data_IF_096091392875
#
_entry.id   IF_096091392875
#
_cell.length_a   1.000
_cell.length_b   1.000
_cell.length_c   1.000
_cell.angle_alpha   90.00
_cell.angle_beta   90.00
_cell.angle_gamma   90.00
#
_symmetry.space_group_name_H-M   'P 1'
#
loop_
_entity.id
_entity.type
_entity.pdbx_description
1 polymer ?
#
# COMPACT_ATOMS: atom_id res chain seq x y z
N UNK A 1 17.18 6.00 8.40
CA UNK A 1 17.59 4.77 7.77
C UNK A 1 17.99 5.22 5.97
N UNK A 2 18.78 4.08 5.30
CA UNK A 2 18.50 4.62 3.95
C UNK A 2 17.59 3.38 2.88
N UNK A 3 16.84 3.84 2.26
CA UNK A 3 15.94 3.49 1.43
C UNK A 3 16.86 2.51 0.31
N UNK A 4 16.34 1.40 0.12
CA UNK A 4 16.93 0.71 -0.91
C UNK A 4 17.17 1.49 -2.10
N UNK A 5 16.07 2.23 -2.94
CA UNK A 5 17.02 3.51 -4.04
C UNK A 5 17.79 4.11 -3.12
N UNK A 6 18.38 4.81 -2.26
CA UNK A 6 19.11 5.99 -1.75
C UNK A 6 20.18 4.63 -1.73
N UNK A 7 20.41 3.92 -1.17
CA UNK A 7 21.65 2.32 -1.24
C UNK A 7 22.28 2.59 -2.57
N UNK A 8 21.23 2.29 -3.19
CA UNK A 8 21.81 1.56 -5.02
C UNK A 8 22.04 3.15 -5.56
N UNK A 9 21.77 4.43 -5.28
CA UNK A 9 22.09 5.60 -5.82
C UNK A 9 23.95 6.01 -5.19
N UNK A 10 24.33 5.21 -3.86
CA UNK A 10 25.29 5.27 -3.38
C UNK A 10 26.20 4.25 -3.87
N UNK A 11 25.64 3.45 -4.84
CA UNK A 11 26.89 2.26 -5.84
C UNK A 11 26.51 1.02 -4.75
N UNK A 12 26.12 0.87 -3.79
CA UNK A 12 26.05 -0.12 -2.47
C UNK A 12 24.89 -0.85 -2.92
N UNK A 13 25.50 -2.53 -2.71
CA UNK A 13 24.54 -3.99 -2.41
C UNK A 13 24.28 -4.26 -1.74
N UNK A 14 22.98 -3.80 -0.77
CA UNK A 14 22.19 -4.35 0.30
C UNK A 14 22.58 -5.67 0.23
N UNK A 15 22.00 -5.70 1.39
CA UNK A 15 21.89 -7.78 2.01
C UNK A 15 20.33 -8.19 1.07
N UNK A 16 19.44 -7.30 1.37
CA UNK A 16 18.56 -7.40 0.86
C UNK A 16 18.68 -7.78 -1.05
N UNK A 17 19.25 -6.96 -1.50
CA UNK A 17 20.03 -7.06 -2.87
C UNK A 17 20.19 -8.89 -2.92
N UNK A 18 21.31 -8.79 -2.51
CA UNK A 18 22.13 -9.91 -2.08
C UNK A 18 21.23 -11.18 -2.11
N UNK A 19 20.65 -11.11 -1.31
CA UNK A 19 19.20 -12.37 -0.93
C UNK A 19 18.16 -12.39 -2.05
N UNK A 20 17.75 -11.78 -2.40
CA UNK A 20 16.58 -11.75 -3.30
C UNK A 20 17.46 -12.05 -4.59
N UNK A 21 18.74 -11.14 -5.01
CA UNK A 21 18.87 -11.67 -6.48
C UNK A 21 19.52 -13.88 -6.61
N UNK A 22 20.18 -13.76 -5.11
CA UNK A 22 20.16 -15.08 -5.21
C UNK A 22 18.65 -16.21 -5.32
N UNK A 23 17.87 -15.60 -4.62
CA UNK A 23 16.25 -16.21 -4.71
C UNK A 23 15.76 -16.41 -6.37
N UNK A 24 16.37 -15.28 -7.36
CA UNK A 24 15.45 -14.80 -7.97
C UNK A 24 16.91 -16.20 -9.66
N UNK A 25 17.78 -16.43 -8.94
CA UNK A 25 19.10 -16.62 -9.66
C UNK A 25 19.01 -15.90 -10.45
N UNK A 26 19.63 -14.17 -10.60
CA UNK A 26 20.14 -13.46 -10.96
C UNK A 26 21.57 -12.70 -10.02
N UNK A 27 22.28 -11.92 -10.85
CA UNK A 27 23.25 -10.93 -10.11
C UNK A 27 22.60 -10.05 -9.16
N UNK A 28 23.34 -9.75 -8.03
CA UNK A 28 22.96 -8.96 -7.08
C UNK A 28 22.61 -7.02 -7.77
N UNK A 29 23.73 -6.84 -8.97
CA UNK A 29 23.70 -5.47 -9.78
C UNK A 29 22.67 -5.35 -10.68
N UNK A 30 22.66 -7.08 -11.14
CA UNK A 30 20.59 -6.64 -11.83
C UNK A 30 19.53 -6.09 -11.07
N UNK A 31 19.72 -6.55 -9.85
CA UNK A 31 18.67 -6.11 -9.18
C UNK A 31 19.24 -4.37 -8.75
N UNK A 32 20.05 -4.25 -8.29
CA UNK A 32 20.29 -2.71 -8.10
C UNK A 32 20.66 -1.90 -9.42
N UNK A 33 20.93 -2.23 -10.55
CA UNK A 33 20.26 -1.65 -11.53
C UNK A 33 18.88 -1.23 -12.04
N UNK A 34 18.00 -2.19 -11.69
CA UNK A 34 16.44 -1.85 -11.82
C UNK A 34 16.01 -0.81 -10.81
N UNK A 35 16.80 -1.17 -9.49
CA UNK A 35 16.09 -0.46 -8.65
C UNK A 35 16.68 1.40 -8.96
N UNK A 36 17.60 1.38 -9.98
CA UNK A 36 18.33 2.79 -10.35
C UNK A 36 17.50 3.32 -11.30
N UNK A 37 16.88 2.19 -12.42
CA UNK A 37 15.86 2.90 -13.46
C UNK A 37 14.54 2.62 -13.13
N UNK A 38 14.26 2.00 -12.63
CA UNK A 38 12.64 2.06 -11.99
C UNK A 38 12.17 0.94 -12.52
N UNK A 39 12.58 0.38 -12.76
CA UNK A 39 12.21 -1.64 -13.58
C UNK A 39 12.31 -2.32 -12.00
N UNK A 40 12.53 -2.47 -11.54
CA UNK A 40 12.53 -2.80 -9.85
C UNK A 40 12.91 -2.03 -9.03
N UNK A 41 11.42 -2.68 -7.96
CA UNK A 41 11.45 -2.55 -6.78
C UNK A 41 11.64 -3.73 -5.53
N UNK A 42 12.78 -2.93 -4.26
CA UNK A 42 12.32 -4.12 -3.13
C UNK A 42 11.22 -3.75 -2.02
N UNK A 43 10.15 -4.25 -2.44
CA UNK A 43 9.26 -4.31 -0.83
C UNK A 43 9.59 -4.56 0.60
N UNK A 44 9.75 -3.91 1.06
CA UNK A 44 10.44 -4.41 2.66
C UNK A 44 10.55 -2.94 3.47
N UNK A 45 9.80 -2.74 4.66
CA UNK A 45 9.46 -1.78 5.53
C UNK A 45 10.79 -1.77 6.25
N UNK A 46 11.48 -0.87 6.46
CA UNK A 46 12.93 -0.67 7.42
C UNK A 46 12.77 -1.14 8.64
N UNK A 47 11.13 -1.09 9.22
CA UNK A 47 11.01 -1.88 10.75
C UNK A 47 10.75 -3.19 10.95
N UNK A 48 10.57 -3.97 9.89
CA UNK A 48 10.64 -5.25 9.35
C UNK A 48 11.54 -6.78 9.39
N UNK A 49 11.59 -7.32 10.07
CA UNK A 49 12.90 -8.32 10.11
C UNK A 49 12.09 -9.69 8.99
N UNK A 50 12.24 -9.32 7.90
CA UNK A 50 11.80 -10.29 6.56
C UNK A 50 13.20 -10.14 5.50
N UNK A 51 12.43 -11.33 4.80
CA UNK A 51 13.87 -11.19 3.82
C UNK A 51 13.01 -9.53 2.50
N UNK A 52 11.96 -9.84 2.88
CA UNK A 52 11.54 -8.88 1.45
C UNK A 52 11.47 -9.48 0.11
N UNK A 53 10.74 -8.63 -0.90
CA UNK A 53 10.41 -9.34 -1.90
C UNK A 53 10.90 -8.13 -2.92
N UNK A 54 11.62 -8.62 -4.15
CA UNK A 54 11.87 -7.84 -4.98
C UNK A 54 10.54 -8.31 -6.54
N UNK A 55 10.76 -6.91 -6.75
CA UNK A 55 9.17 -6.78 -8.14
C UNK A 55 9.76 -6.13 -9.34
N UNK A 56 9.71 -7.04 -9.99
CA UNK A 56 10.22 -6.06 -11.69
C UNK A 56 10.60 -6.80 -12.59
N UNK A 57 10.76 -6.22 -13.88
CA UNK A 57 11.13 -7.21 -15.29
C UNK A 57 12.41 -8.03 -15.26
N UNK A 58 12.25 -8.51 -15.58
CA UNK A 58 13.64 -9.83 -15.97
C UNK A 58 12.99 -10.88 -14.26
N UNK A 59 12.26 -10.60 -13.09
CA UNK A 59 12.07 -11.70 -12.47
C UNK A 59 11.04 -12.01 -12.47
N UNK A 60 10.64 -13.27 -11.44
CA UNK A 60 9.38 -14.47 -12.32
C UNK A 60 8.37 -13.50 -11.58
N UNK A 61 7.49 -13.76 -11.66
CA UNK A 61 5.74 -13.27 -11.63
C UNK A 61 5.40 -13.45 -10.06
N UNK A 62 5.14 -12.38 -9.58
CA UNK A 62 4.61 -12.23 -8.36
C UNK A 62 3.07 -12.56 -8.12
N UNK A 63 2.41 -12.56 -6.83
CA UNK A 63 1.27 -13.02 -6.71
C UNK A 63 0.83 -12.32 -5.85
N UNK A 64 -0.29 -11.72 -5.42
CA UNK A 64 -0.99 -10.97 -3.94
C UNK A 64 -1.96 -11.71 -3.65
N UNK A 65 -2.20 -12.09 -2.68
CA UNK A 65 -3.35 -12.48 -1.96
C UNK A 65 -4.39 -11.25 -1.62
N UNK A 66 -5.54 -10.75 -1.34
CA UNK A 66 -6.33 -9.75 -0.86
C UNK A 66 -7.09 -10.51 0.99
N UNK A 67 -6.68 -9.81 1.80
CA UNK A 67 -7.53 -10.81 3.32
C UNK A 67 -7.83 -9.02 3.86
N UNK A 68 -8.73 -9.83 4.70
CA UNK A 68 -9.02 -8.10 5.66
C UNK A 68 -10.54 -8.04 6.39
N UNK A 69 -10.82 -7.90 7.40
CA UNK A 69 -11.99 -7.71 7.69
C UNK A 69 -13.60 -6.79 7.21
N UNK A 70 -14.60 -7.16 7.48
CA UNK A 70 -15.59 -6.18 7.18
C UNK A 70 -16.30 -6.07 8.31
N UNK A 71 -17.82 -5.58 8.16
CA UNK A 71 -18.95 -5.10 9.05
C UNK A 71 -19.29 -6.66 9.39
N UNK A 72 -19.47 -7.95 8.05
CA UNK A 72 -20.21 -9.00 9.02
C UNK A 72 -19.15 -9.64 8.98
N UNK A 73 -17.76 -9.85 9.49
CA UNK A 73 -17.10 -10.57 9.78
C UNK A 73 -15.78 -9.67 10.49
N UNK A 74 -15.34 -10.04 11.78
CA UNK A 74 -14.22 -9.26 11.96
C UNK A 74 -13.35 -9.97 13.03
N UNK A 75 -13.72 -11.34 12.57
CA UNK A 75 -12.87 -12.11 13.32
C UNK A 75 -11.06 -12.14 13.43
N UNK A 76 -10.00 -12.08 13.71
CA UNK A 76 -9.02 -11.99 14.13
C UNK A 76 -8.23 -13.13 13.91
N UNK A 77 -8.84 -14.04 13.61
CA UNK A 77 -7.97 -15.48 13.38
C UNK A 77 -8.37 -16.04 12.24
N UNK A 78 -9.64 -15.51 11.71
CA UNK A 78 -10.05 -16.10 10.51
C UNK A 78 -8.77 -14.80 9.76
N UNK A 79 -8.52 -14.03 9.88
CA UNK A 79 -7.58 -13.43 8.89
C UNK A 79 -6.23 -13.90 9.52
N UNK A 80 -5.96 -14.30 10.07
CA UNK A 80 -4.17 -14.64 10.30
C UNK A 80 -4.64 -16.11 9.86
N UNK A 81 -5.65 -16.57 9.10
CA UNK A 81 -5.26 -18.04 8.94
C UNK A 81 -5.80 -18.15 7.46
N UNK A 82 -6.38 -16.62 6.90
CA UNK A 82 -6.41 -16.71 5.77
C UNK A 82 -5.14 -16.22 5.03
N UNK A 83 -3.98 -15.38 6.13
CA UNK A 83 -3.09 -14.68 4.93
C UNK A 83 -2.39 -16.69 5.36
N UNK A 84 -2.16 -17.38 6.23
CA UNK A 84 -1.67 -18.50 6.42
C UNK A 84 -2.05 -19.10 5.40
N UNK A 85 -3.10 -19.43 5.16
CA UNK A 85 -3.39 -20.56 3.98
C UNK A 85 -3.30 -19.83 2.22
N UNK A 86 -2.82 -18.73 2.45
CA UNK A 86 -2.57 -17.76 0.79
C UNK A 86 -1.41 -18.05 0.94
N UNK A 87 -0.31 -17.96 1.81
CA UNK A 87 1.26 -17.64 1.96
C UNK A 87 1.22 -19.45 1.39
N UNK A 88 0.85 -20.59 1.80
CA UNK A 88 1.15 -21.76 1.83
C UNK A 88 0.69 -21.90 0.15
N UNK A 89 -0.39 -21.43 -0.07
CA UNK A 89 -0.91 -21.68 -1.88
C UNK A 89 0.23 -21.00 -2.89
N UNK A 90 1.02 -20.04 -1.65
CA UNK A 90 2.08 -19.55 -3.05
C UNK A 90 1.97 -17.97 -3.13
N UNK A 91 1.11 -17.13 -2.47
CA UNK A 91 1.15 -15.95 -2.56
C UNK A 91 2.56 -15.24 -2.18
N UNK A 92 3.06 -14.37 -2.91
CA UNK A 92 4.42 -13.43 -2.22
C UNK A 92 4.01 -12.22 -1.62
N UNK A 93 2.81 -11.83 -1.51
CA UNK A 93 2.52 -10.73 -0.84
C UNK A 93 1.46 -10.67 -0.09
N UNK A 94 0.94 -10.31 0.86
CA UNK A 94 -0.61 -10.47 1.38
C UNK A 94 -0.92 -8.58 1.53
N UNK A 95 -2.25 -8.44 1.55
CA UNK A 95 -2.93 -6.85 1.72
C UNK A 95 -3.21 -7.33 2.38
N UNK A 96 -3.92 -6.22 3.52
CA UNK A 96 -5.09 -6.24 4.43
C UNK A 96 -5.83 -4.85 3.53
N UNK A 97 -7.03 -5.76 4.12
CA UNK A 97 -8.08 -4.54 3.33
C UNK A 97 -9.09 -4.51 4.02
N UNK A 98 -8.94 -5.06 5.31
CA UNK A 98 -9.83 -4.63 6.24
C UNK A 98 -10.59 -3.15 6.71
N UNK A 99 -12.04 -3.19 6.74
CA UNK A 99 -12.65 -2.09 6.58
C UNK A 99 -13.96 -1.98 8.07
N UNK A 100 -13.81 -2.76 8.89
CA UNK A 100 -14.28 -3.09 10.08
C UNK A 100 -13.49 -4.29 11.29
N UNK A 101 -14.37 -3.59 12.10
CA UNK A 101 -13.56 -4.20 13.91
C UNK A 101 -12.14 -3.17 13.91
N UNK A 102 -11.14 -3.56 14.67
CA UNK A 102 -10.22 -3.20 15.12
C UNK A 102 -9.16 -3.46 14.13
N UNK A 103 -9.10 -2.58 12.93
CA UNK A 103 -8.05 -2.51 11.99
C UNK A 103 -6.41 -2.35 12.26
N UNK A 104 -6.42 -1.04 13.38
CA UNK A 104 -5.04 -1.27 13.95
C UNK A 104 -4.60 -2.70 14.75
N UNK A 105 -5.78 -3.33 15.49
CA UNK A 105 -5.43 -4.39 16.17
C UNK A 105 -5.27 -5.40 15.04
N UNK A 106 -6.10 -6.31 14.07
CA UNK A 106 -5.85 -7.01 13.18
C UNK A 106 -4.78 -6.62 12.50
N UNK A 107 -4.15 -5.66 11.58
CA UNK A 107 -3.01 -5.58 10.89
C UNK A 107 -1.95 -6.10 11.69
N UNK A 108 -1.95 -5.59 12.68
CA UNK A 108 -0.83 -5.42 13.90
C UNK A 108 -0.06 -7.36 14.25
N UNK A 109 -1.44 -7.74 14.61
CA UNK A 109 -1.79 -9.43 14.63
C UNK A 109 -1.38 -10.32 13.19
N UNK A 110 -1.71 -9.84 12.25
CA UNK A 110 -1.38 -10.23 10.95
C UNK A 110 0.15 -10.28 10.35
N UNK A 111 0.75 -8.91 10.79
CA UNK A 111 1.94 -8.34 10.36
C UNK A 111 2.79 -9.48 11.77
N UNK A 112 2.64 -9.55 12.83
CA UNK A 112 3.39 -10.57 14.09
C UNK A 112 3.66 -11.98 12.99
N UNK A 113 2.25 -12.04 11.84
CA UNK A 113 2.75 -13.45 11.67
C UNK A 113 2.89 -13.75 10.69
N UNK A 114 2.82 -12.63 9.61
CA UNK A 114 3.14 -13.02 7.99
C UNK A 114 4.59 -12.83 7.99
N UNK A 115 5.06 -13.73 7.10
CA UNK A 115 6.70 -13.60 7.01
C UNK A 115 7.14 -13.02 5.38
N UNK A 116 5.87 -12.68 4.46
CA UNK A 116 5.54 -12.11 3.34
C UNK A 116 5.43 -10.64 3.49
N UNK A 117 5.69 -9.75 2.66
CA UNK A 117 5.50 -8.24 2.73
C UNK A 117 3.86 -7.90 2.95
N UNK A 118 3.13 -7.03 3.43
CA UNK A 118 2.11 -6.94 3.76
C UNK A 118 1.77 -5.73 2.88
N UNK A 119 0.71 -5.25 2.49
CA UNK A 119 0.21 -4.23 1.90
C UNK A 119 -0.86 -3.71 2.71
N UNK A 120 -1.26 -2.23 2.21
CA UNK A 120 -2.63 -1.71 2.63
C UNK A 120 -2.75 -0.99 1.60
N UNK A 121 -4.50 -0.77 1.80
CA UNK A 121 -5.08 1.18 1.35
C UNK A 121 -5.45 1.93 2.07
N UNK A 122 -4.64 2.59 2.85
CA UNK A 122 -4.69 4.03 4.15
C UNK A 122 -5.88 4.60 4.23
N UNK A 123 -6.88 4.73 2.91
CA UNK A 123 -7.74 5.34 3.08
C UNK A 123 -8.78 4.83 3.73
N UNK A 124 -8.90 3.22 3.59
CA UNK A 124 -9.70 2.33 4.07
C UNK A 124 -10.07 2.41 5.85
N UNK A 125 -9.02 2.61 6.60
CA UNK A 125 -8.92 2.93 7.54
C UNK A 125 -9.35 4.41 7.90
N UNK A 126 -8.96 5.13 7.65
CA UNK A 126 -9.58 6.58 7.60
C UNK A 126 -11.11 6.96 7.55
N UNK A 127 -11.99 6.22 6.58
CA UNK A 127 -13.01 6.01 6.17
C UNK A 127 -13.75 5.24 7.70
N UNK A 128 -12.80 3.97 8.13
CA UNK A 128 -13.52 3.31 9.29
C UNK A 128 -13.70 3.95 10.67
N UNK A 129 -12.70 4.18 10.44
CA UNK A 129 -12.79 5.10 11.75
C UNK A 129 -13.35 6.64 12.50
N UNK A 130 -13.62 7.41 10.83
CA UNK A 130 -14.33 8.30 10.76
C UNK A 130 -16.14 7.06 11.32
N UNK A 131 -16.50 6.71 10.71
CA UNK A 131 -17.74 5.88 10.60
C UNK A 131 -17.96 5.28 11.80
N UNK A 132 -17.04 4.79 12.70
CA UNK A 132 -16.95 4.57 14.01
C UNK A 132 -16.83 5.69 15.23
N UNK A 133 -16.25 7.02 14.69
CA UNK A 133 -16.85 8.07 15.44
C UNK A 133 -18.35 8.81 15.53
N UNK A 134 -18.51 8.33 14.25
CA UNK A 134 -20.54 8.38 14.12
C UNK A 134 -20.40 9.56 13.08
N UNK A 135 -19.09 10.34 12.68
CA UNK A 135 -18.78 10.89 12.02
C UNK A 135 -19.17 10.84 10.17
N UNK A 136 -20.04 11.82 9.20
CA UNK A 136 -20.07 11.60 8.00
C UNK A 136 -18.58 10.86 7.38
N UNK A 137 -19.25 9.97 6.13
CA UNK A 137 -17.73 9.17 6.26
C UNK A 137 -16.61 10.52 5.39
N UNK A 138 -17.17 11.31 4.66
CA UNK A 138 -16.57 12.49 3.92
C UNK A 138 -16.12 13.12 4.64
N UNK A 139 -16.26 13.56 6.39
CA UNK A 139 -16.07 14.42 7.45
C UNK A 139 -14.22 13.78 7.76
N UNK A 140 -13.79 13.67 6.76
CA UNK A 140 -11.99 13.45 7.23
C UNK A 140 -10.96 14.81 6.43
N UNK A 141 -10.41 14.94 7.36
CA UNK A 141 -9.01 16.27 7.02
C UNK A 141 -8.11 15.71 6.02
N UNK A 142 -7.78 16.65 5.49
CA UNK A 142 -6.33 15.75 4.83
C UNK A 142 -5.37 15.59 5.83
N UNK A 143 -5.01 16.09 6.80
CA UNK A 143 -4.57 15.37 8.07
C UNK A 143 -4.56 13.86 7.87
N UNK A 144 -6.48 13.64 8.38
CA UNK A 144 -6.67 12.07 8.94
C UNK A 144 -5.75 11.10 7.32
N UNK A 145 -5.52 11.83 6.03
CA UNK A 145 -4.80 10.72 5.38
C UNK A 145 -3.80 10.24 5.48
N UNK A 146 -2.57 11.75 6.34
CA UNK A 146 -1.24 11.12 5.97
C UNK A 146 -1.36 10.75 7.36
N UNK A 147 -1.89 10.89 8.78
CA UNK A 147 -1.70 10.63 9.89
C UNK A 147 -1.79 8.75 10.13
N UNK A 148 -2.49 8.33 8.90
CA UNK A 148 -3.18 7.34 9.04
C UNK A 148 -1.84 6.24 8.32
N UNK A 149 -1.27 6.86 7.00
CA UNK A 149 0.01 6.34 6.30
C UNK A 149 1.00 6.38 6.97
N UNK A 150 1.24 7.63 8.04
CA UNK A 150 2.52 7.20 8.79
C UNK A 150 2.05 6.14 9.93
N UNK A 151 0.90 5.80 10.63
CA UNK A 151 1.15 4.88 11.35
C UNK A 151 1.14 3.75 10.84
N UNK A 152 0.71 3.41 9.14
CA UNK A 152 0.85 2.20 8.50
C UNK A 152 2.36 1.85 8.56
N UNK A 153 3.02 2.74 8.34
CA UNK A 153 4.66 2.90 8.44
C UNK A 153 5.41 2.75 9.26
N UNK A 154 4.62 3.17 10.37
CA UNK A 154 5.26 2.92 11.86
C UNK A 154 4.96 1.25 12.26
N UNK A 155 3.37 0.61 11.65
CA UNK A 155 3.15 -0.93 12.26
C UNK A 155 4.17 -1.59 11.56
N UNK A 156 4.55 -1.07 10.28
CA UNK A 156 5.98 -2.13 9.21
C UNK A 156 4.92 -2.21 8.42
N UNK A 157 3.82 -1.82 7.49
CA UNK A 157 3.31 -1.81 6.17
C UNK A 157 4.65 -1.55 5.44
N UNK A 158 5.17 -2.69 4.35
CA UNK A 158 5.88 -2.65 3.39
C UNK A 158 5.20 -1.94 2.35
N UNK A 159 4.12 -1.67 1.99
CA UNK A 159 3.38 -1.17 0.81
C UNK A 159 2.35 -0.50 0.94
N UNK A 160 2.27 0.39 0.26
CA UNK A 160 1.07 0.99 0.43
C UNK A 160 0.40 1.20 -0.77
N UNK A 161 -1.40 1.19 -0.98
CA UNK A 161 -2.21 1.62 -2.10
C UNK A 161 -2.26 3.04 -2.02
N UNK A 162 -1.86 3.87 -2.54
CA UNK A 162 -2.15 5.28 -2.57
C UNK A 162 -2.92 6.09 -3.94
N UNK A 163 -3.82 6.80 -3.68
CA UNK A 163 -5.19 6.57 -4.93
C UNK A 163 -4.19 8.45 -5.89
N UNK A 164 -3.26 8.82 -5.67
CA UNK A 164 -3.18 10.43 -6.05
C UNK A 164 -3.30 10.52 -7.51
N UNK A 165 -3.55 9.80 -8.44
CA UNK A 165 -4.12 9.64 -9.45
C UNK A 165 -5.74 10.06 -10.45
N UNK A 166 -6.23 10.48 -9.04
CA UNK A 166 -7.77 10.22 -9.18
C UNK A 166 -7.88 11.51 -8.39
N UNK A 167 -7.52 12.62 -10.03
CA UNK A 167 -8.10 13.86 -9.79
C UNK A 167 -9.53 14.56 -10.02
N UNK A 168 -9.88 16.14 -9.92
CA UNK A 168 -10.85 16.66 -10.08
C UNK A 168 -11.35 16.71 -11.54
N UNK A 169 -10.12 16.64 -12.64
CA UNK A 169 -9.92 16.84 -13.86
C UNK A 169 -10.65 15.17 -14.28
N UNK A 170 -9.83 14.28 -13.72
CA UNK A 170 -9.79 13.25 -14.56
C UNK A 170 -11.72 12.49 -13.72
N UNK A 171 -12.04 12.73 -12.73
CA UNK A 171 -13.42 12.30 -12.37
C UNK A 171 -14.39 13.42 -13.27
N UNK A 172 -13.84 14.69 -13.38
CA UNK A 172 -15.15 15.14 -14.41
C UNK A 172 -15.28 14.73 -15.73
N UNK A 173 -13.99 14.23 -16.44
CA UNK A 173 -13.24 13.86 -17.80
C UNK A 173 -14.79 12.63 -17.55
N UNK A 174 -14.09 11.28 -16.40
CA UNK A 174 -14.89 9.94 -16.70
C UNK A 174 -16.64 10.49 -16.73
N UNK A 175 -17.03 10.88 -15.41
CA UNK A 175 -18.80 11.67 -15.33
C UNK A 175 -19.02 11.65 -16.93
N UNK A 176 -18.60 13.09 -17.30
CA UNK A 176 -18.83 13.16 -19.35
C UNK A 176 -18.76 12.47 -20.09
N UNK A 177 -18.14 11.20 -19.92
CA UNK A 177 -17.90 9.77 -20.69
C UNK A 177 -19.41 8.99 -20.85
N UNK A 178 -19.85 8.96 -19.70
CA UNK A 178 -20.96 8.14 -19.07
C UNK A 178 -20.50 7.20 -18.77
N UNK A 179 -19.27 6.52 -18.55
CA UNK A 179 -19.25 5.08 -18.11
C UNK A 179 -20.21 4.20 -17.57
N UNK A 180 -20.98 3.14 -18.04
CA UNK A 180 -22.11 2.26 -17.52
C UNK A 180 -21.84 1.80 -16.11
N UNK A 181 -20.21 1.39 -15.34
CA UNK A 181 -20.33 1.18 -14.27
C UNK A 181 -19.51 2.37 -13.19
N UNK A 182 -19.33 3.37 -13.84
CA UNK A 182 -18.49 4.85 -13.49
C UNK A 182 -17.35 3.90 -12.55
N UNK A 183 -16.88 4.82 -11.88
CA UNK A 183 -15.84 4.23 -10.68
C UNK A 183 -16.09 2.81 -9.79
N UNK A 184 -15.42 1.92 -10.37
CA UNK A 184 -15.43 0.26 -9.26
C UNK A 184 -14.08 0.24 -8.33
N UNK A 185 -13.28 1.55 -8.50
CA UNK A 185 -11.99 1.31 -7.07
C UNK A 185 -13.04 2.10 -6.26
N UNK A 186 -12.88 0.74 -5.25
CA UNK A 186 -13.53 1.88 -4.02
C UNK A 186 -12.71 2.93 -3.34
N UNK A 187 -11.19 3.05 -3.30
CA UNK A 187 -10.51 4.03 -2.67
C UNK A 187 -10.85 5.40 -3.83
N UNK A 188 -10.95 4.78 -5.13
CA UNK A 188 -10.95 5.57 -5.90
C UNK A 188 -12.37 6.95 -5.87
N UNK A 189 -13.22 6.37 -5.91
CA UNK A 189 -14.60 6.37 -5.09
C UNK A 189 -14.60 7.40 -3.96
N UNK A 190 -13.90 6.61 -2.95
CA UNK A 190 -13.97 7.86 -1.97
C UNK A 190 -13.03 8.91 -2.21
N UNK A 191 -12.04 9.35 -3.07
CA UNK A 191 -11.30 10.35 -3.31
C UNK A 191 -12.08 11.51 -4.05
N UNK A 192 -12.46 10.68 -4.88
CA UNK A 192 -13.91 11.58 -5.54
C UNK A 192 -15.07 12.30 -4.73
N UNK A 193 -15.49 11.13 -3.88
CA UNK A 193 -16.23 11.98 -2.85
C UNK A 193 -15.78 12.63 -1.86
N UNK A 194 -14.56 12.83 -1.30
CA UNK A 194 -14.11 13.87 -0.49
C UNK A 194 -13.62 15.02 -1.48
N UNK A 195 -13.43 14.97 -2.61
CA UNK A 195 -13.30 15.71 -3.61
C UNK A 195 -14.01 16.87 -4.19
N UNK A 196 -15.21 15.87 -4.02
CA UNK A 196 -17.29 16.53 -4.54
C UNK A 196 -17.46 17.79 -3.07
N UNK A 197 -16.86 16.72 -1.75
CA UNK A 197 -17.69 17.54 -0.37
C UNK A 197 -17.38 18.24 -0.37
N UNK A 198 -15.55 18.64 -0.22
CA UNK A 198 -14.80 19.86 0.27
C UNK A 198 -14.56 20.26 -0.51
N UNK A 199 -14.70 20.51 -1.88
CA UNK A 199 -14.72 21.36 -3.15
C UNK A 199 -13.27 21.27 -3.16
N UNK A 200 -11.86 20.53 -2.84
CA UNK A 200 -10.41 20.74 -3.10
C UNK A 200 -10.01 19.51 -3.88
N UNK A 201 -8.77 19.60 -4.13
CA UNK A 201 -7.90 18.72 -5.15
C UNK A 201 -7.76 17.32 -4.26
N UNK A 202 -7.46 16.37 -4.69
CA UNK A 202 -7.03 14.87 -3.67
C UNK A 202 -5.73 16.01 -3.39
N UNK A 203 -5.65 15.02 -1.70
CA UNK A 203 -5.11 15.88 -0.61
C UNK A 203 -3.35 14.52 -1.26
N UNK A 204 -3.61 13.50 -1.09
CA UNK A 204 -3.02 12.86 -1.83
C UNK A 204 -1.48 13.37 -2.88
N UNK A 205 -2.39 13.85 -4.15
CA UNK A 205 -1.74 14.81 -4.94
C UNK A 205 -1.08 16.07 -4.70
N UNK A 206 -1.90 17.14 -3.70
CA UNK A 206 -0.98 17.87 -3.41
C UNK A 206 -0.09 17.87 -2.33
N UNK A 207 -0.23 17.09 -1.38
CA UNK A 207 0.77 16.84 -0.25
C UNK A 207 1.66 15.60 -0.95
N UNK A 208 1.83 15.55 -2.24
CA UNK A 208 2.45 14.15 -2.64
C UNK A 208 4.13 14.09 -1.87
N UNK A 209 4.70 15.51 -1.98
CA UNK A 209 6.40 15.64 -1.54
C UNK A 209 6.06 15.15 0.25
N UNK A 210 4.85 15.22 1.18
CA UNK A 210 4.60 14.94 2.23
C UNK A 210 4.53 13.26 2.02
N UNK A 211 3.64 12.43 1.33
CA UNK A 211 3.08 11.48 1.51
C UNK A 211 5.11 10.58 0.83
N UNK A 212 5.81 11.53 -0.01
CA UNK A 212 7.33 10.79 -0.24
C UNK A 212 7.96 11.05 1.18
N UNK A 213 8.12 11.81 1.86
CA UNK A 213 8.73 12.06 3.16
C UNK A 213 8.30 11.00 4.32
N UNK A 214 7.23 10.62 4.49
CA UNK A 214 6.86 9.75 5.08
C UNK A 214 6.97 8.57 4.75
N UNK A 215 6.85 7.79 3.71
CA UNK A 215 7.37 6.57 2.95
C UNK A 215 8.80 6.42 2.92
N UNK A 216 9.57 7.62 2.60
CA UNK A 216 11.02 7.40 2.96
C UNK A 216 11.46 7.15 4.42
N UNK A 217 11.16 7.57 5.20
CA UNK A 217 11.33 7.10 6.58
C UNK A 217 11.73 5.83 6.94
N UNK A 218 10.44 5.42 6.28
CA UNK A 218 9.75 3.26 6.35
C UNK A 218 10.05 2.50 6.19
N UNK A 219 10.86 3.10 4.19
CA UNK A 219 11.13 2.64 3.11
C UNK A 219 10.12 2.03 2.49
N UNK A 220 8.98 2.95 2.46
CA UNK A 220 7.57 1.93 2.13
C UNK A 220 7.57 2.15 0.24
N UNK A 221 6.91 1.07 -0.24
CA UNK A 221 7.00 1.16 -1.49
C UNK A 221 5.58 1.55 -1.85
N UNK A 222 5.61 2.73 -2.56
CA UNK A 222 4.32 3.50 -3.67
C UNK A 222 3.75 2.32 -4.68
N UNK A 223 2.50 1.22 -4.20
CA UNK A 223 1.44 0.82 -5.11
C UNK A 223 0.49 2.14 -5.43
N UNK A 224 0.96 2.78 -6.92
CA UNK A 224 0.01 3.61 -7.44
C UNK A 224 -1.10 3.23 -7.54
N UNK A 225 -2.41 3.61 -6.95
CA UNK A 225 -3.61 3.48 -7.18
C UNK A 225 -4.38 3.48 -8.36
N UNK A 226 -5.07 2.57 -9.16
CA UNK A 226 -5.97 2.63 -10.09
C UNK A 226 -7.03 2.81 -10.12
N UNK A 227 -7.53 4.30 -9.60
CA UNK A 227 -8.63 4.88 -8.89
C UNK A 227 -9.54 4.77 -9.94
N UNK A 228 -9.47 4.90 -11.17
CA UNK A 228 -10.15 5.19 -12.12
C UNK A 228 -10.59 3.95 -13.25
N UNK A 229 -9.62 2.73 -12.87
CA UNK A 229 -9.59 1.27 -13.75
C UNK A 229 -11.19 0.92 -13.56
#
# INVERSE_FOLDING_TARGET
MSTQLLAARRGEITKEMENLARAENVEPTFIRDGILDGSIVITKNNRRDIDGLAIGAGLSTKINANIGSSSDDMDVDNEIEKARVSIEAGAHTIMDLSTGGDIPGIRKTILENCAVPLGTVPIYEVTAQNLAKGKHLLDMTEDDFFDVIERHGRDGVDFITVHCGVTQESVRRLTGEGRLLDIVSRGGAIHAKWMEYHKKENPLLTGFDRLIEIAREYDMTFSLGDGLR
#
